data_IF_487194732355
#
_entry.id   IF_487194732355
#
_cell.length_a   1.000
_cell.length_b   1.000
_cell.length_c   1.000
_cell.angle_alpha   90.00
_cell.angle_beta   90.00
_cell.angle_gamma   90.00
#
_symmetry.space_group_name_H-M   'P 1'
#
loop_
_entity.id
_entity.type
_entity.pdbx_description
1 polymer ?
#
# COMPACT_ATOMS: atom_id res chain seq x y z
N UNK A 1 -30.91 -39.90 -6.26
CA UNK A 1 -29.37 -39.93 -6.75
C UNK A 1 -29.35 -38.64 -5.76
N UNK A 2 -28.45 -38.97 -5.11
CA UNK A 2 -27.31 -37.77 -4.55
C UNK A 2 -26.54 -37.17 -5.47
N UNK A 3 -26.62 -36.15 -5.92
CA UNK A 3 -25.79 -35.25 -6.93
C UNK A 3 -24.68 -34.63 -5.55
N UNK A 4 -23.89 -35.43 -5.05
CA UNK A 4 -22.92 -34.87 -3.84
C UNK A 4 -22.25 -33.44 -4.65
N UNK A 5 -22.65 -32.34 -5.02
CA UNK A 5 -21.78 -31.31 -5.22
C UNK A 5 -20.75 -31.27 -4.84
N UNK A 6 -20.15 -31.92 -3.14
CA UNK A 6 -18.63 -31.57 -2.76
C UNK A 6 -18.26 -33.58 -3.00
N UNK A 7 -17.45 -33.58 -3.48
CA UNK A 7 -16.69 -35.09 -3.17
C UNK A 7 -15.26 -34.68 -3.31
N UNK A 8 -14.20 -35.79 -3.09
CA UNK A 8 -12.71 -36.16 -3.02
C UNK A 8 -12.72 -36.13 -4.42
N UNK A 9 -11.56 -36.00 -5.24
CA UNK A 9 -11.20 -35.79 -6.45
C UNK A 9 -9.94 -36.60 -6.61
N UNK A 10 -9.57 -38.17 -5.92
CA UNK A 10 -8.38 -38.59 -5.17
C UNK A 10 -8.48 -38.05 -3.77
N UNK A 11 -7.35 -38.50 -3.33
CA UNK A 11 -6.69 -38.59 -1.65
C UNK A 11 -6.23 -37.16 -1.02
N UNK A 12 -5.50 -35.94 -2.14
CA UNK A 12 -5.24 -35.00 -2.15
C UNK A 12 -6.33 -33.93 -2.29
N UNK A 13 -7.32 -34.10 -3.10
CA UNK A 13 -7.85 -32.77 -3.39
C UNK A 13 -9.56 -32.91 -3.09
N UNK A 14 -9.91 -32.00 -2.65
CA UNK A 14 -11.55 -31.86 -2.22
C UNK A 14 -12.15 -30.73 -3.01
N UNK A 15 -13.13 -31.43 -4.15
CA UNK A 15 -13.75 -30.57 -4.80
C UNK A 15 -15.32 -30.10 -4.16
N UNK A 16 -15.52 -28.73 -4.34
CA UNK A 16 -16.87 -27.87 -3.92
C UNK A 16 -17.20 -27.19 -4.85
N UNK A 17 -18.78 -28.10 -5.10
CA UNK A 17 -19.08 -27.29 -6.35
C UNK A 17 -20.44 -26.84 -5.55
N UNK A 18 -20.19 -26.04 -4.73
CA UNK A 18 -21.32 -24.94 -3.98
C UNK A 18 -20.19 -24.21 -3.29
N UNK A 19 -20.95 -23.43 -2.52
CA UNK A 19 -19.98 -22.49 -1.72
C UNK A 19 -19.47 -23.20 -0.72
N UNK A 20 -18.57 -22.81 -0.16
CA UNK A 20 -17.42 -22.98 0.59
C UNK A 20 -17.68 -21.89 1.85
N UNK A 21 -18.65 -22.15 3.09
CA UNK A 21 -18.85 -21.17 3.94
C UNK A 21 -17.39 -21.30 5.31
N UNK A 22 -16.46 -20.10 5.36
CA UNK A 22 -16.11 -20.50 6.71
C UNK A 22 -16.35 -19.12 7.73
N UNK A 23 -16.64 -20.00 8.83
CA UNK A 23 -16.73 -19.53 10.12
C UNK A 23 -15.83 -18.76 10.87
N UNK A 24 -16.64 -17.39 11.70
CA UNK A 24 -15.55 -16.73 11.93
C UNK A 24 -14.77 -17.92 13.35
N UNK A 25 -13.22 -17.47 13.32
CA UNK A 25 -12.48 -17.92 13.98
C UNK A 25 -12.10 -20.01 13.33
N UNK A 26 -12.37 -19.67 12.08
CA UNK A 26 -11.73 -21.15 11.57
C UNK A 26 -10.47 -20.48 10.96
N UNK A 27 -9.32 -21.40 10.87
CA UNK A 27 -8.27 -21.22 9.83
C UNK A 27 -7.88 -21.74 8.52
N UNK A 28 -7.45 -20.98 7.44
CA UNK A 28 -7.18 -21.73 6.38
C UNK A 28 -5.72 -21.67 6.39
N UNK A 29 -4.94 -22.46 6.14
CA UNK A 29 -3.20 -22.74 6.19
C UNK A 29 -3.49 -22.74 4.13
N UNK A 30 -2.14 -22.08 4.24
CA UNK A 30 -1.38 -22.53 2.57
C UNK A 30 -2.29 -21.77 1.50
N UNK A 31 -2.87 -20.65 1.82
CA UNK A 31 -3.86 -20.00 1.12
C UNK A 31 -2.00 -19.20 0.85
N UNK A 32 -1.57 -18.78 -0.72
CA UNK A 32 -0.47 -17.34 -0.60
C UNK A 32 -0.33 -16.39 -0.41
N UNK A 33 0.18 -15.97 0.73
CA UNK A 33 0.71 -14.60 1.37
C UNK A 33 0.88 -14.07 0.15
N UNK A 34 0.82 -12.50 0.41
CA UNK A 34 1.10 -11.45 -0.03
C UNK A 34 2.76 -11.55 0.28
N UNK A 35 3.79 -11.05 -0.39
CA UNK A 35 5.21 -11.04 -0.23
C UNK A 35 5.42 -9.75 -0.74
N UNK A 36 6.75 -9.67 -0.56
CA UNK A 36 7.62 -8.21 -1.47
C UNK A 36 7.31 -9.06 -2.61
N UNK A 37 7.54 -10.15 -3.07
CA UNK A 37 7.84 -10.95 -4.60
C UNK A 37 6.44 -11.82 -4.96
N UNK A 38 5.46 -11.43 -4.35
CA UNK A 38 4.70 -12.46 -4.47
C UNK A 38 2.74 -11.92 -3.73
N UNK A 39 2.34 -12.15 -5.22
CA UNK A 39 0.71 -11.33 -5.16
C UNK A 39 -0.35 -11.69 -3.88
N UNK A 40 -0.23 -13.13 -3.32
CA UNK A 40 -0.88 -13.45 -2.41
C UNK A 40 -2.31 -13.96 -2.58
N UNK A 41 -2.06 -14.55 -4.04
CA UNK A 41 -3.76 -14.47 -4.87
C UNK A 41 -4.24 -13.07 -5.16
N UNK A 42 -4.07 -11.95 -4.84
CA UNK A 42 -4.52 -10.88 -5.26
C UNK A 42 -4.29 -10.56 -6.89
N UNK A 43 -5.25 -10.77 -7.38
CA UNK A 43 -4.82 -10.37 -9.03
C UNK A 43 -5.23 -8.68 -8.89
N UNK A 44 -4.38 -7.93 -9.05
CA UNK A 44 -3.53 -6.68 -9.47
C UNK A 44 -3.40 -6.40 -10.49
N UNK A 45 -3.44 -5.50 -11.25
CA UNK A 45 -2.96 -5.13 -12.54
C UNK A 45 -1.73 -4.57 -11.94
N UNK A 46 -0.95 -4.80 -13.42
CA UNK A 46 0.59 -4.52 -13.43
C UNK A 46 1.00 -3.25 -13.23
N UNK A 47 1.89 -2.80 -12.28
CA UNK A 47 3.01 -1.57 -11.94
C UNK A 47 2.51 -0.86 -13.29
N UNK A 48 2.62 0.62 -13.58
CA UNK A 48 2.76 1.46 -14.57
C UNK A 48 3.97 2.04 -14.03
N UNK A 49 4.27 2.98 -15.03
CA UNK A 49 5.48 3.67 -14.71
C UNK A 49 5.38 5.03 -14.08
N UNK A 50 3.88 5.63 -14.05
CA UNK A 50 3.75 6.17 -12.81
C UNK A 50 3.67 5.70 -11.00
N UNK A 51 3.44 4.49 -10.96
CA UNK A 51 3.53 3.91 -9.61
C UNK A 51 5.33 3.54 -8.92
N UNK A 52 5.46 4.76 -8.63
CA UNK A 52 6.39 5.36 -7.86
C UNK A 52 6.72 4.44 -6.51
N UNK A 53 5.62 4.31 -5.88
CA UNK A 53 5.56 4.26 -4.38
C UNK A 53 5.72 2.93 -4.36
N UNK A 54 6.29 1.96 -4.17
CA UNK A 54 5.96 0.44 -3.58
C UNK A 54 5.22 0.48 -2.37
N UNK A 55 4.21 -0.45 -2.18
CA UNK A 55 3.64 -0.90 -0.99
C UNK A 55 4.20 -1.77 -0.27
N UNK A 56 4.32 -1.53 1.22
CA UNK A 56 5.46 -3.04 2.02
C UNK A 56 4.56 -3.50 2.48
N UNK A 57 5.00 -4.81 2.46
CA UNK A 57 3.81 -6.11 3.39
C UNK A 57 4.99 -6.09 4.46
N UNK A 58 3.61 -6.21 5.41
CA UNK A 58 4.09 -6.94 6.66
C UNK A 58 4.47 -8.38 6.72
N UNK A 59 5.49 -8.89 7.03
CA UNK A 59 5.32 -9.96 6.59
C UNK A 59 4.85 -11.22 7.99
N UNK A 60 4.26 -10.18 9.05
CA UNK A 60 3.60 -10.60 10.26
C UNK A 60 2.57 -10.85 10.10
N UNK A 61 1.94 -9.90 10.03
CA UNK A 61 0.69 -9.33 9.71
C UNK A 61 0.07 -9.49 8.34
N UNK A 62 0.42 -9.67 6.89
CA UNK A 62 -0.04 -9.39 6.00
C UNK A 62 -0.55 -8.49 5.48
N UNK A 63 -0.34 -7.34 6.16
CA UNK A 63 -0.86 -6.19 5.83
C UNK A 63 -0.24 -5.46 4.81
N UNK A 64 -1.01 -4.49 3.88
CA UNK A 64 -0.01 -3.70 3.26
C UNK A 64 -0.07 -2.48 3.66
N UNK A 65 1.27 -1.43 3.38
CA UNK A 65 1.25 -0.08 4.20
C UNK A 65 1.67 0.19 3.18
N UNK A 66 1.09 1.74 2.73
CA UNK A 66 1.50 2.79 1.76
C UNK A 66 2.16 3.89 2.49
N UNK A 67 3.21 4.10 2.12
CA UNK A 67 3.92 5.65 3.19
C UNK A 67 3.11 6.71 3.38
N UNK A 68 2.86 7.04 4.92
CA UNK A 68 2.15 7.99 4.72
C UNK A 68 2.52 9.02 3.70
N UNK A 69 1.50 9.93 2.78
CA UNK A 69 1.71 10.55 2.05
C UNK A 69 2.69 12.33 2.63
N UNK A 70 3.54 12.68 1.56
CA UNK A 70 4.44 13.44 2.81
C UNK A 70 3.88 14.90 2.52
N UNK A 71 3.89 15.21 3.75
CA UNK A 71 2.90 16.93 3.65
C UNK A 71 3.45 17.65 4.23
N UNK A 72 3.92 18.97 3.84
CA UNK A 72 4.71 20.31 4.04
C UNK A 72 4.17 20.61 5.68
N UNK A 73 5.62 21.03 6.01
CA UNK A 73 4.88 21.35 7.48
C UNK A 73 4.42 22.73 6.70
N UNK A 74 3.41 23.26 7.71
CA UNK A 74 2.28 25.00 7.28
C UNK A 74 3.57 25.78 7.15
N UNK A 75 3.76 26.88 6.10
CA UNK A 75 4.69 28.12 5.96
C UNK A 75 2.90 28.89 6.29
N UNK A 76 3.38 30.07 7.50
CA UNK A 76 2.55 31.38 7.94
C UNK A 76 2.64 31.89 6.52
N UNK A 77 1.40 33.21 6.75
CA UNK A 77 1.53 34.04 5.68
C UNK A 77 2.75 35.11 5.52
N UNK A 78 3.12 35.30 4.55
CA UNK A 78 4.55 36.26 4.20
C UNK A 78 3.93 37.57 4.66
N UNK A 79 4.92 38.13 5.49
CA UNK A 79 3.81 39.45 6.18
C UNK A 79 5.09 40.90 5.53
N UNK A 80 6.57 40.29 4.57
CA UNK A 80 7.07 41.28 3.73
C UNK A 80 6.73 42.28 3.43
N UNK A 81 7.74 43.24 3.33
CA UNK A 81 7.60 44.76 3.09
C UNK A 81 8.22 44.42 1.79
N UNK A 82 9.30 44.01 1.73
CA UNK A 82 10.42 44.62 1.42
C UNK A 82 11.26 43.41 0.21
N UNK A 83 11.55 43.21 -0.58
CA UNK A 83 12.62 41.79 -1.63
C UNK A 83 13.38 40.97 -0.97
N UNK A 84 13.79 41.50 0.18
CA UNK A 84 14.74 40.74 1.00
C UNK A 84 13.72 40.12 2.04
N UNK A 85 12.72 40.40 2.71
CA UNK A 85 11.54 39.52 3.09
C UNK A 85 10.90 38.44 2.27
N UNK A 86 10.67 38.11 1.22
CA UNK A 86 9.73 37.99 0.30
C UNK A 86 10.68 36.99 0.06
N UNK A 87 11.94 37.04 -0.51
CA UNK A 87 13.07 36.20 -0.75
C UNK A 87 13.09 34.96 0.97
N UNK A 88 12.90 35.31 2.04
CA UNK A 88 13.56 34.37 3.03
C UNK A 88 12.11 33.98 3.85
N UNK A 89 11.00 34.27 3.53
CA UNK A 89 10.03 33.20 3.66
C UNK A 89 9.83 32.64 2.43
N UNK A 90 10.16 32.65 1.22
CA UNK A 90 10.18 32.02 0.44
C UNK A 90 11.26 30.92 -0.21
N UNK A 91 12.51 30.91 0.51
CA UNK A 91 13.58 30.03 0.74
C UNK A 91 12.94 29.20 2.17
N UNK A 92 12.19 29.85 2.89
CA UNK A 92 11.62 29.30 4.04
C UNK A 92 10.23 27.56 3.82
N UNK A 93 9.83 28.24 2.36
CA UNK A 93 8.86 27.18 2.07
C UNK A 93 9.35 26.27 1.12
N UNK A 94 10.18 26.82 0.48
CA UNK A 94 11.31 25.75 0.01
C UNK A 94 12.10 24.49 0.90
N UNK A 95 12.86 24.99 2.02
CA UNK A 95 13.55 24.23 2.86
C UNK A 95 12.04 23.01 3.38
N UNK A 96 11.30 23.39 4.03
CA UNK A 96 9.87 23.03 4.37
C UNK A 96 9.39 21.97 3.32
N UNK A 97 9.33 22.60 2.06
CA UNK A 97 9.16 21.45 0.76
C UNK A 97 9.89 20.07 0.16
N UNK A 98 11.56 20.66 0.64
CA UNK A 98 12.61 19.76 0.71
C UNK A 98 12.42 18.36 1.86
N UNK A 99 12.22 19.31 2.78
CA UNK A 99 12.33 18.53 3.97
C UNK A 99 11.29 17.33 4.48
N UNK A 100 9.78 17.34 3.49
CA UNK A 100 8.88 16.52 3.52
C UNK A 100 8.83 15.94 2.48
N UNK A 101 9.99 16.17 1.02
CA UNK A 101 10.37 14.78 0.30
C UNK A 101 9.47 15.35 -0.56
N UNK A 102 8.77 16.48 -0.60
CA UNK A 102 7.97 17.13 -1.99
C UNK A 102 8.86 17.70 -3.16
N UNK A 103 10.03 17.79 -2.57
CA UNK A 103 10.70 18.51 -3.52
C UNK A 103 12.43 17.99 -3.58
N UNK A 104 13.08 18.13 -4.31
CA UNK A 104 14.63 17.63 -4.37
C UNK A 104 15.21 18.51 -3.37
N UNK A 105 16.04 17.69 -2.92
CA UNK A 105 16.96 18.39 -1.70
C UNK A 105 18.06 18.73 -3.02
N UNK A 106 19.02 20.00 -2.48
CA UNK A 106 19.95 20.78 -3.22
C UNK A 106 21.27 19.98 -3.39
N UNK A 107 22.00 20.15 -5.17
CA UNK A 107 22.83 19.30 -4.95
C UNK A 107 23.89 19.84 -4.45
#
# INVERSE_FOLDING_TARGET
MYIAKNHTDGADKWVIGGTLEIESGAIVIGLPIATDTNSGGIIAEAKGESDTVEVKIDSTTGKGYVPTYYIAANQADSTAIDVAGLLADFNALLAKLKAAGLMVADA
#
